data_IF_268309400470
#
_entry.id   IF_268309400470
#
_cell.length_a   1.000
_cell.length_b   1.000
_cell.length_c   1.000
_cell.angle_alpha   90.00
_cell.angle_beta   90.00
_cell.angle_gamma   90.00
#
_symmetry.space_group_name_H-M   'P 1'
#
loop_
_entity.id
_entity.type
_entity.pdbx_description
1 polymer ?
#
# COMPACT_ATOMS: atom_id res chain seq x y z
N UNK A 1 34.24 42.54 -19.62
CA UNK A 1 33.31 41.34 -20.22
C UNK A 1 32.76 40.73 -18.48
N UNK A 2 31.70 40.79 -18.36
CA UNK A 2 31.13 39.81 -16.59
C UNK A 2 30.91 38.61 -16.94
N UNK A 3 31.46 37.64 -16.90
CA UNK A 3 31.10 36.58 -16.52
C UNK A 3 29.97 36.32 -15.46
N UNK A 4 28.25 36.09 -15.99
CA UNK A 4 27.77 35.14 -15.14
C UNK A 4 28.10 34.26 -15.19
N UNK A 5 28.59 33.90 -13.38
CA UNK A 5 28.68 31.93 -13.29
C UNK A 5 27.04 31.67 -13.12
N UNK A 6 26.29 30.94 -13.43
CA UNK A 6 24.89 30.31 -13.71
C UNK A 6 25.06 29.08 -12.59
N UNK A 7 25.36 29.23 -10.68
CA UNK A 7 25.44 29.01 -10.21
C UNK A 7 23.71 27.41 -10.62
N UNK A 8 23.89 26.52 -10.68
CA UNK A 8 23.33 25.72 -10.95
C UNK A 8 22.79 24.81 -9.33
N UNK A 9 21.94 25.46 -8.28
CA UNK A 9 21.64 24.55 -7.21
C UNK A 9 20.71 23.11 -7.79
N UNK A 10 21.53 22.49 -7.44
CA UNK A 10 20.91 20.99 -7.54
C UNK A 10 20.23 20.72 -5.98
N UNK A 11 19.06 21.30 -5.91
CA UNK A 11 18.13 20.71 -5.18
C UNK A 11 17.99 18.75 -5.15
N UNK A 12 18.53 18.89 -4.60
CA UNK A 12 18.57 17.06 -4.46
C UNK A 12 17.05 17.22 -3.20
N UNK A 13 16.31 16.47 -3.79
CA UNK A 13 15.08 16.38 -3.32
C UNK A 13 15.15 14.98 -2.80
N UNK A 14 15.82 14.87 -1.44
CA UNK A 14 15.97 13.52 -0.76
C UNK A 14 14.44 13.35 -0.88
N UNK A 15 14.48 11.41 -1.56
CA UNK A 15 13.15 10.80 -1.69
C UNK A 15 13.20 10.86 -0.19
N UNK A 16 11.54 11.24 -0.25
CA UNK A 16 11.47 11.49 1.65
C UNK A 16 10.69 10.04 1.48
N UNK A 17 11.30 8.68 2.50
CA UNK A 17 10.84 8.07 2.95
C UNK A 17 9.52 8.09 3.68
N UNK A 18 8.49 7.49 2.70
CA UNK A 18 7.16 7.84 2.84
C UNK A 18 6.99 7.59 4.53
N UNK A 19 6.88 8.54 5.22
CA UNK A 19 6.63 8.01 6.84
C UNK A 19 5.12 7.54 7.09
N UNK A 20 5.27 6.42 7.70
CA UNK A 20 3.81 5.82 7.72
C UNK A 20 3.90 5.61 9.65
N UNK A 21 2.88 6.37 9.55
CA UNK A 21 2.41 6.47 10.92
C UNK A 21 1.34 5.21 11.12
N UNK A 22 1.85 4.29 12.47
CA UNK A 22 1.62 3.19 12.81
C UNK A 22 0.44 3.48 13.65
N UNK A 23 0.60 4.51 14.60
CA UNK A 23 -0.39 5.04 15.71
C UNK A 23 -1.64 4.79 15.38
N UNK A 24 -2.88 4.47 15.48
CA UNK A 24 -3.66 4.22 15.10
C UNK A 24 -4.81 4.73 16.74
N UNK A 25 -4.22 4.68 17.47
CA UNK A 25 -4.97 5.23 19.04
C UNK A 25 -5.32 6.27 19.53
N UNK A 26 -3.42 7.20 19.33
CA UNK A 26 -3.72 8.61 19.74
C UNK A 26 -3.67 9.68 18.92
N UNK A 27 -3.25 9.67 17.57
CA UNK A 27 -3.47 9.96 16.36
C UNK A 27 -4.87 10.43 15.96
N UNK A 28 -4.65 11.99 15.82
CA UNK A 28 -6.62 12.14 15.24
C UNK A 28 -6.82 12.03 13.82
N UNK A 29 -8.09 11.54 13.56
CA UNK A 29 -8.47 11.44 11.84
C UNK A 29 -7.87 12.80 11.16
N UNK A 30 -7.73 14.30 12.15
CA UNK A 30 -7.34 15.34 11.42
C UNK A 30 -5.98 15.34 10.76
N UNK A 31 -5.20 15.02 12.24
CA UNK A 31 -3.60 14.80 12.11
C UNK A 31 -3.18 13.57 10.64
N UNK A 32 -3.60 12.54 10.63
CA UNK A 32 -3.95 12.22 8.96
C UNK A 32 -4.17 12.83 8.37
N UNK A 33 -5.34 13.58 8.16
CA UNK A 33 -5.39 14.57 6.96
C UNK A 33 -4.27 15.47 6.75
N UNK A 34 -3.65 16.01 7.35
CA UNK A 34 -3.15 17.46 7.73
C UNK A 34 -1.26 16.35 6.87
N UNK A 35 -1.39 15.24 7.50
CA UNK A 35 -0.38 14.53 7.23
C UNK A 35 -0.32 14.22 6.00
N UNK A 36 -1.40 13.75 5.09
CA UNK A 36 -1.63 13.88 3.73
C UNK A 36 -1.63 15.26 3.00
N UNK A 37 -1.97 16.34 3.50
CA UNK A 37 -2.20 17.74 2.71
C UNK A 37 -0.22 18.04 2.53
N UNK A 38 0.55 17.36 3.63
CA UNK A 38 1.71 17.70 3.73
C UNK A 38 2.54 17.14 2.92
N UNK A 39 2.19 15.77 2.65
CA UNK A 39 2.26 14.66 1.60
C UNK A 39 2.23 15.19 0.02
N UNK A 40 1.10 16.04 -0.43
CA UNK A 40 0.52 16.40 -1.03
C UNK A 40 -0.25 15.55 -1.78
N UNK A 41 -0.66 14.40 -0.84
CA UNK A 41 -1.35 13.69 -1.65
C UNK A 41 -2.86 14.08 -2.06
N UNK A 42 -3.49 13.26 -2.94
CA UNK A 42 -4.73 13.88 -3.45
C UNK A 42 -5.55 13.55 -3.00
N UNK A 43 -6.66 14.23 -2.68
CA UNK A 43 -7.99 13.70 -2.23
C UNK A 43 -9.01 12.97 -3.16
N UNK A 44 -9.08 11.79 -2.62
CA UNK A 44 -10.34 10.96 -3.93
C UNK A 44 -11.66 11.35 -3.19
N UNK A 45 -12.54 11.49 -4.29
CA UNK A 45 -14.00 11.04 -4.02
C UNK A 45 -14.18 9.85 -3.72
N UNK A 46 -15.29 9.17 -3.18
CA UNK A 46 -15.56 8.05 -2.98
C UNK A 46 -16.90 7.42 -3.87
N UNK A 47 -16.43 7.08 -5.49
CA UNK A 47 -17.00 6.46 -6.29
C UNK A 47 -18.19 5.26 -6.02
N UNK A 48 -18.18 4.50 -4.85
CA UNK A 48 -19.56 3.93 -4.39
C UNK A 48 -19.30 4.54 -2.86
N UNK A 49 -20.89 4.20 -2.09
CA UNK A 49 -20.81 3.87 -0.81
C UNK A 49 -19.87 2.39 -0.20
N UNK A 50 -18.81 2.42 0.76
CA UNK A 50 -18.61 0.62 0.99
C UNK A 50 -19.60 0.74 2.29
N UNK A 51 -20.06 -0.98 1.99
CA UNK A 51 -20.51 -0.87 2.98
C UNK A 51 -19.96 -0.96 4.57
N UNK A 52 -20.04 -0.34 5.22
CA UNK A 52 -19.30 -0.06 5.87
C UNK A 52 -19.99 -0.50 7.41
N UNK A 53 -19.35 -1.28 8.29
CA UNK A 53 -20.77 -1.67 9.41
C UNK A 53 -21.31 -1.41 10.40
N UNK A 54 -22.31 -0.71 11.38
CA UNK A 54 -22.84 -0.14 12.09
C UNK A 54 -22.00 1.18 12.67
N UNK A 55 -22.27 2.47 12.62
CA UNK A 55 -21.42 3.07 13.36
C UNK A 55 -19.91 3.57 12.27
N UNK A 56 -19.65 2.77 11.41
CA UNK A 56 -18.56 3.54 10.48
C UNK A 56 -18.93 4.27 9.66
N UNK A 57 -17.85 5.20 9.57
CA UNK A 57 -18.10 6.57 8.67
C UNK A 57 -17.89 6.01 6.82
N UNK A 58 -18.19 6.72 5.85
CA UNK A 58 -17.49 6.22 4.82
C UNK A 58 -16.11 6.92 4.84
N UNK A 59 -14.85 6.14 4.01
CA UNK A 59 -13.48 5.95 4.15
C UNK A 59 -13.23 7.36 3.82
N UNK A 60 -12.54 8.26 4.52
CA UNK A 60 -11.41 8.95 3.66
C UNK A 60 -10.39 8.92 2.78
N UNK A 61 -10.25 9.18 1.36
CA UNK A 61 -9.07 7.87 0.76
C UNK A 61 -8.74 9.15 0.05
N UNK A 62 -7.17 9.55 -0.26
CA UNK A 62 -5.98 10.09 -0.47
C UNK A 62 -4.59 9.14 -1.63
N UNK A 63 -4.81 9.70 -2.45
CA UNK A 63 -3.92 9.07 -3.48
C UNK A 63 -2.60 9.78 -3.50
N UNK A 64 -1.49 8.33 -3.16
CA UNK A 64 -0.05 8.59 -2.90
C UNK A 64 0.80 8.30 -4.71
N UNK A 65 1.15 9.49 -5.05
CA UNK A 65 2.28 9.51 -6.33
C UNK A 65 3.42 8.43 -5.66
N UNK A 66 3.77 7.23 -6.63
CA UNK A 66 4.59 6.22 -6.86
C UNK A 66 5.51 6.74 -7.94
N UNK A 67 6.95 5.90 -7.97
CA UNK A 67 7.44 5.81 -9.62
C UNK A 67 7.56 4.47 -9.32
N UNK A 68 7.67 4.07 -11.09
CA UNK A 68 7.91 2.64 -10.94
C UNK A 68 7.11 1.49 -10.83
N UNK A 69 6.36 1.78 -9.59
CA UNK A 69 5.09 0.95 -9.48
C UNK A 69 3.62 1.41 -9.19
N UNK A 70 2.66 0.93 -8.84
CA UNK A 70 1.50 1.40 -8.59
C UNK A 70 1.35 2.69 -7.43
N UNK A 71 0.53 3.43 -7.88
CA UNK A 71 0.27 4.21 -7.10
C UNK A 71 -0.46 4.31 -5.55
N UNK A 72 -0.18 4.71 -4.49
CA UNK A 72 -0.77 4.36 -3.44
C UNK A 72 -1.77 4.73 -3.14
N UNK A 73 -3.00 4.05 -2.88
CA UNK A 73 -4.51 5.13 -2.30
C UNK A 73 -4.22 4.63 -0.62
N UNK A 74 -4.79 5.43 0.17
CA UNK A 74 -4.54 5.46 1.64
C UNK A 74 -5.75 6.05 1.89
N UNK A 75 -6.49 4.76 2.40
CA UNK A 75 -7.93 5.07 2.88
C UNK A 75 -8.09 5.37 4.76
N UNK A 76 -8.96 6.06 4.92
CA UNK A 76 -9.15 6.03 6.71
C UNK A 76 -10.56 5.68 6.97
N UNK A 77 -10.65 4.87 7.77
CA UNK A 77 -11.36 4.11 8.44
C UNK A 77 -11.78 4.56 9.87
N UNK A 78 -12.68 5.25 10.03
CA UNK A 78 -13.68 5.74 11.36
C UNK A 78 -15.08 5.56 11.91
N UNK A 79 -14.99 5.91 13.24
CA UNK A 79 -16.47 5.79 13.60
C UNK A 79 -17.08 7.43 13.56
N UNK A 80 -18.26 7.15 13.49
CA UNK A 80 -19.26 7.97 12.81
C UNK A 80 -19.11 9.56 14.22
N UNK A 81 -19.01 8.88 15.07
CA UNK A 81 -19.58 9.13 16.22
C UNK A 81 -18.32 10.24 17.10
N UNK A 82 -17.47 9.97 17.10
CA UNK A 82 -16.19 10.89 17.60
C UNK A 82 -15.03 10.62 16.29
N UNK A 83 -15.04 10.30 15.66
CA UNK A 83 -13.80 10.21 14.44
C UNK A 83 -13.01 9.36 14.88
N UNK A 84 -12.63 8.45 15.57
CA UNK A 84 -11.93 7.56 16.17
C UNK A 84 -11.23 6.97 14.83
N UNK A 85 -10.33 6.56 14.59
CA UNK A 85 -9.95 5.74 13.07
C UNK A 85 -10.23 4.23 14.05
N UNK A 86 -10.62 3.50 13.17
CA UNK A 86 -10.66 2.36 13.31
C UNK A 86 -9.66 1.20 12.35
N UNK A 87 -9.53 1.75 11.16
CA UNK A 87 -8.51 0.99 10.24
C UNK A 87 -7.85 2.03 9.97
N UNK A 88 -6.68 1.92 9.19
CA UNK A 88 -5.49 2.65 8.39
C UNK A 88 -5.53 1.33 7.33
N UNK A 89 -5.62 2.12 5.97
CA UNK A 89 -5.26 0.91 4.52
C UNK A 89 -4.36 1.83 3.79
N UNK A 90 -3.07 1.26 3.15
CA UNK A 90 -2.10 1.69 2.47
C UNK A 90 -1.91 0.46 1.11
N UNK A 91 -2.64 0.69 -0.03
CA UNK A 91 -2.82 0.06 -1.30
C UNK A 91 -2.22 0.48 -2.68
N UNK A 92 -1.45 -0.86 -2.72
CA UNK A 92 -0.79 -0.56 -4.12
C UNK A 92 -0.86 -1.70 -5.06
N UNK A 93 -1.93 -1.51 -5.80
CA UNK A 93 -2.44 -2.28 -6.89
C UNK A 93 -2.51 -1.51 -8.14
N UNK A 94 -2.39 -2.52 -9.45
CA UNK A 94 -2.23 -2.51 -10.41
C UNK A 94 -4.08 -2.03 -10.76
N UNK A 95 -4.56 -2.64 -10.42
CA UNK A 95 -5.86 -3.04 -10.48
C UNK A 95 -7.40 -1.76 -10.41
N UNK A 96 -6.06 -1.05 -9.36
CA UNK A 96 -7.15 0.48 -8.88
C UNK A 96 -6.87 1.40 -10.50
N UNK A 97 -5.49 0.86 -11.56
CA UNK A 97 -5.52 1.87 -12.22
C UNK A 97 -5.52 1.54 -14.08
N UNK A 98 -5.33 0.13 -14.07
CA UNK A 98 -5.61 -0.14 -15.38
C UNK A 98 -6.40 -1.80 -15.38
N UNK A 99 -7.47 -0.63 -15.35
CA UNK A 99 -8.72 -1.96 -15.29
C UNK A 99 -8.73 -2.92 -16.83
N UNK A 100 -7.74 -3.82 -17.13
CA UNK A 100 -8.12 -4.68 -18.17
C UNK A 100 -7.55 -6.05 -18.04
N UNK A 101 -8.20 -6.81 -18.50
CA UNK A 101 -7.76 -8.17 -18.57
C UNK A 101 -5.99 -8.59 -19.14
N UNK A 102 -5.60 -9.50 -18.30
CA UNK A 102 -4.17 -10.19 -18.59
C UNK A 102 -3.08 -8.87 -19.06
N UNK A 103 -3.40 -8.02 -17.68
CA UNK A 103 -2.34 -6.62 -17.40
C UNK A 103 -0.98 -7.37 -17.11
N UNK A 104 -0.42 -8.34 -17.64
CA UNK A 104 1.10 -8.88 -17.42
C UNK A 104 1.98 -7.48 -17.45
N UNK A 105 3.20 -7.64 -16.27
CA UNK A 105 4.06 -6.89 -15.63
C UNK A 105 5.74 -7.05 -16.07
N UNK A 106 6.65 -6.35 -16.26
CA UNK A 106 8.11 -6.81 -16.63
C UNK A 106 8.11 -7.36 -15.30
N UNK A 107 9.54 -7.72 -15.68
CA UNK A 107 10.30 -8.84 -14.31
C UNK A 107 10.99 -7.67 -13.67
N UNK A 108 11.15 -6.50 -13.78
CA UNK A 108 11.28 -5.20 -13.97
C UNK A 108 10.62 -4.73 -12.51
N UNK A 109 9.52 -4.60 -13.32
CA UNK A 109 8.42 -4.39 -12.16
C UNK A 109 8.08 -4.99 -10.90
N UNK A 110 8.34 -6.29 -11.73
CA UNK A 110 7.81 -7.33 -10.50
C UNK A 110 8.59 -7.20 -9.36
N UNK A 111 10.00 -7.00 -9.36
CA UNK A 111 11.08 -7.00 -8.74
C UNK A 111 11.17 -5.68 -7.82
N UNK A 112 10.46 -4.71 -8.48
CA UNK A 112 10.40 -3.10 -7.81
C UNK A 112 9.29 -3.59 -6.45
N UNK A 113 8.27 -4.48 -6.60
CA UNK A 113 7.56 -4.15 -6.23
C UNK A 113 7.53 -5.32 -4.54
N UNK A 114 8.05 -6.64 -5.28
CA UNK A 114 8.57 -6.82 -3.64
C UNK A 114 9.90 -6.37 -2.84
N UNK A 115 10.68 -5.29 -3.82
CA UNK A 115 11.17 -4.39 -3.50
C UNK A 115 10.72 -3.58 -2.32
N UNK A 116 9.41 -3.14 -2.64
CA UNK A 116 8.50 -2.38 -1.52
C UNK A 116 7.78 -3.22 -0.67
N UNK A 117 7.58 -4.03 -0.92
CA UNK A 117 7.31 -5.09 0.24
C UNK A 117 7.95 -5.07 1.56
N UNK A 118 9.83 -5.58 1.01
CA UNK A 118 10.75 -5.90 1.77
C UNK A 118 11.12 -4.60 2.57
N UNK A 119 11.27 -3.22 2.00
CA UNK A 119 11.48 -2.33 2.90
C UNK A 119 10.16 -1.99 3.69
N UNK A 120 8.81 -1.82 2.98
CA UNK A 120 7.57 -1.75 4.23
C UNK A 120 7.99 -2.88 5.16
N UNK A 121 8.18 -3.63 5.39
CA UNK A 121 8.69 -5.15 6.57
C UNK A 121 9.91 -4.47 6.87
N UNK A 122 10.53 -4.10 6.72
CA UNK A 122 11.49 -4.24 7.21
C UNK A 122 11.50 -2.58 8.43
N UNK A 123 10.88 -1.60 7.80
CA UNK A 123 10.75 -0.61 8.38
C UNK A 123 9.88 -0.51 9.59
N UNK A 124 8.84 -1.37 9.38
CA UNK A 124 7.58 -1.85 10.43
C UNK A 124 8.07 -2.84 11.02
N UNK A 125 9.03 -3.77 10.68
CA UNK A 125 10.06 -4.51 11.95
C UNK A 125 11.27 -3.87 12.59
N UNK A 126 11.48 -2.20 12.36
CA UNK A 126 12.37 -1.38 13.37
C UNK A 126 11.80 -0.98 14.44
N UNK A 127 10.40 -0.80 14.19
CA UNK A 127 9.17 -0.28 15.37
C UNK A 127 8.42 -1.07 15.94
N UNK A 128 8.06 -2.46 15.24
CA UNK A 128 7.45 -3.15 16.15
C UNK A 128 8.24 -4.72 16.66
N UNK A 129 8.91 -5.12 16.33
CA UNK A 129 10.11 -6.44 16.03
C UNK A 129 9.47 -7.27 15.11
N UNK A 130 9.97 -8.41 14.66
CA UNK A 130 9.96 -9.63 13.93
C UNK A 130 8.20 -10.23 13.94
N UNK A 131 7.91 -9.88 12.40
CA UNK A 131 6.12 -10.21 12.61
C UNK A 131 6.26 -11.46 12.60
N UNK A 132 4.67 -12.36 12.54
CA UNK A 132 4.64 -13.73 12.42
C UNK A 132 4.30 -13.44 10.80
N UNK A 133 5.50 -14.23 10.32
CA UNK A 133 5.16 -14.47 8.42
C UNK A 133 4.38 -15.43 8.22
N UNK A 134 3.89 -15.58 7.53
CA UNK A 134 2.98 -16.70 6.83
C UNK A 134 2.88 -16.92 5.60
N UNK A 135 4.14 -17.36 5.22
CA UNK A 135 4.44 -18.12 3.54
C UNK A 135 3.35 -18.77 2.72
N UNK A 136 3.30 -18.61 1.40
CA UNK A 136 3.03 -19.93 1.22
C UNK A 136 2.81 -20.09 -0.52
N UNK A 137 3.83 -21.26 -0.94
CA UNK A 137 4.38 -21.09 -2.86
C UNK A 137 5.37 -20.48 -3.33
N UNK A 138 6.84 -20.69 -2.49
CA UNK A 138 7.37 -20.83 -3.36
C UNK A 138 7.63 -22.13 -3.86
N UNK A 139 6.73 -23.29 -3.84
CA UNK A 139 6.40 -24.61 -4.50
C UNK A 139 5.01 -24.13 -4.98
N UNK A 140 5.19 -23.60 -6.32
CA UNK A 140 4.47 -23.20 -7.64
C UNK A 140 5.24 -24.05 -9.20
N UNK A 141 5.50 -25.00 -8.82
CA UNK A 141 5.17 -26.09 -10.22
C UNK A 141 4.08 -26.80 -10.50
N UNK A 142 3.36 -25.67 -9.79
CA UNK A 142 1.40 -25.66 -10.70
C UNK A 142 1.41 -24.82 -11.77
N UNK A 143 2.06 -23.23 -11.60
CA UNK A 143 1.62 -21.94 -12.08
C UNK A 143 2.80 -21.49 -13.28
N UNK A 144 3.83 -22.69 -13.76
CA UNK A 144 4.92 -22.69 -14.59
C UNK A 144 5.06 -21.07 -14.92
N UNK A 145 5.45 -20.54 -13.99
CA UNK A 145 5.91 -18.91 -13.83
C UNK A 145 7.00 -18.66 -13.27
N UNK A 146 8.19 -18.19 -14.04
CA UNK A 146 8.99 -17.44 -13.48
C UNK A 146 9.52 -16.97 -11.80
N UNK A 147 8.29 -16.06 -11.86
CA UNK A 147 8.69 -15.09 -10.73
C UNK A 147 6.74 -15.65 -10.13
N UNK A 148 6.49 -15.73 -9.19
CA UNK A 148 5.62 -15.99 -8.28
C UNK A 148 5.70 -15.51 -6.81
N UNK A 149 5.39 -14.47 -6.27
CA UNK A 149 5.75 -14.19 -4.84
C UNK A 149 4.39 -14.02 -4.35
N UNK A 150 3.83 -14.71 -3.58
CA UNK A 150 3.11 -14.03 -1.82
C UNK A 150 3.65 -14.52 -0.59
N UNK A 151 3.28 -13.26 0.28
CA UNK A 151 3.58 -13.20 1.91
C UNK A 151 2.53 -12.42 1.65
N UNK A 152 2.29 -12.84 3.47
CA UNK A 152 1.64 -12.20 4.86
C UNK A 152 2.70 -12.40 5.85
N UNK A 153 2.96 -10.96 6.28
CA UNK A 153 3.28 -10.62 7.84
C UNK A 153 2.82 -9.62 8.68
N UNK A 154 2.67 -10.22 9.94
CA UNK A 154 1.80 -9.68 10.85
C UNK A 154 2.37 -9.44 12.31
N UNK A 155 1.85 -8.20 12.43
CA UNK A 155 2.53 -7.84 13.62
C UNK A 155 1.51 -7.81 15.19
N UNK A 156 1.08 -8.07 15.76
CA UNK A 156 0.63 -7.56 17.12
C UNK A 156 1.20 -7.35 18.43
N UNK A 157 1.74 -5.70 17.98
CA UNK A 157 2.19 -4.36 19.24
C UNK A 157 1.96 -4.77 20.32
N UNK A 158 0.35 -5.02 20.61
CA UNK A 158 -0.11 -5.05 21.91
C UNK A 158 -1.73 -5.76 21.63
N UNK A 159 -2.79 -5.85 22.79
CA UNK A 159 -3.91 -6.75 22.69
C UNK A 159 -4.88 -5.65 22.08
N UNK A 160 -4.73 -4.56 21.69
CA UNK A 160 -5.53 -3.82 21.23
C UNK A 160 -5.14 -2.94 19.43
N UNK A 161 -4.27 -3.60 18.85
CA UNK A 161 -3.88 -3.45 17.60
C UNK A 161 -3.06 -4.45 16.49
N UNK A 162 -3.57 -4.15 15.58
CA UNK A 162 -2.85 -5.58 14.50
C UNK A 162 -2.41 -4.84 13.33
N UNK A 163 -1.28 -4.91 12.50
CA UNK A 163 -0.52 -4.58 11.36
C UNK A 163 -0.62 -5.53 10.99
N UNK A 164 -0.82 -5.81 9.54
CA UNK A 164 -1.24 -6.87 8.35
C UNK A 164 0.08 -5.98 7.12
N UNK A 165 0.62 -6.84 6.90
CA UNK A 165 1.44 -6.52 5.27
C UNK A 165 1.49 -7.51 4.61
N UNK A 166 0.76 -7.45 3.63
CA UNK A 166 0.38 -8.36 2.43
C UNK A 166 1.09 -8.14 0.81
N UNK A 167 1.48 -9.64 0.24
CA UNK A 167 1.80 -8.59 -1.39
C UNK A 167 1.54 -10.06 -2.00
N UNK A 168 0.87 -9.75 -2.96
CA UNK A 168 0.72 -10.85 -4.42
C UNK A 168 1.35 -10.40 -5.14
N UNK A 169 2.60 -11.45 -5.95
CA UNK A 169 2.88 -10.76 -7.96
C UNK A 169 2.78 -12.07 -8.37
N UNK A 170 1.94 -12.33 -9.38
CA UNK A 170 2.03 -13.00 -9.89
C UNK A 170 1.37 -12.63 -11.68
N UNK A 171 2.16 -13.09 -12.36
CA UNK A 171 2.06 -12.62 -13.94
C UNK A 171 0.69 -13.75 -14.46
N UNK A 172 0.18 -14.96 -13.57
CA UNK A 172 -0.36 -15.77 -14.29
C UNK A 172 -1.95 -15.14 -14.82
N UNK A 173 -1.81 -15.17 -16.37
CA UNK A 173 -2.68 -15.21 -16.95
C UNK A 173 -3.89 -16.53 -17.50
N UNK A 174 -4.91 -16.57 -17.10
CA UNK A 174 -5.87 -18.04 -17.97
C UNK A 174 -6.93 -17.51 -18.12
N UNK A 175 -7.14 -17.70 -19.49
CA UNK A 175 -8.72 -17.83 -19.95
C UNK A 175 -9.66 -19.10 -20.50
N UNK A 176 -10.83 -20.28 -19.49
CA UNK A 176 -11.20 -20.91 -19.95
C UNK A 176 -12.68 -21.32 -19.87
N UNK A 177 -13.34 -20.94 -20.96
CA UNK A 177 -14.47 -20.55 -21.25
C UNK A 177 -14.72 -19.52 -20.49
N UNK A 178 -15.77 -19.55 -19.32
CA UNK A 178 -16.44 -18.18 -18.43
C UNK A 178 -15.22 -17.80 -17.16
N UNK A 179 -14.70 -18.69 -16.93
CA UNK A 179 -13.52 -18.66 -15.81
C UNK A 179 -12.47 -18.01 -16.57
N UNK A 180 -11.51 -16.59 -15.56
CA UNK A 180 -10.66 -15.66 -16.24
C UNK A 180 -9.71 -15.64 -15.00
N UNK A 181 -8.46 -16.01 -15.16
CA UNK A 181 -7.81 -15.88 -13.80
C UNK A 181 -6.51 -14.95 -14.16
N UNK A 182 -6.67 -13.65 -13.84
CA UNK A 182 -6.09 -12.41 -14.18
C UNK A 182 -4.92 -12.44 -13.10
N UNK A 183 -3.76 -11.67 -14.01
CA UNK A 183 -2.36 -11.67 -13.09
C UNK A 183 -3.05 -10.43 -12.19
N UNK A 184 -1.91 -10.56 -11.07
CA UNK A 184 -2.27 -9.74 -10.12
C UNK A 184 -0.60 -9.12 -9.26
N UNK A 185 -0.73 -7.69 -9.01
CA UNK A 185 0.38 -7.24 -8.67
C UNK A 185 -0.08 -6.14 -7.63
N UNK A 186 0.06 -6.67 -6.12
CA UNK A 186 -0.76 -5.50 -5.26
C UNK A 186 0.28 -5.89 -3.87
N UNK A 187 0.39 -4.62 -3.15
CA UNK A 187 0.96 -5.03 -1.53
C UNK A 187 -0.54 -3.87 -0.54
N UNK A 188 -0.47 -4.70 0.45
CA UNK A 188 -1.83 -3.82 1.05
C UNK A 188 -0.97 -3.75 2.37
N UNK A 189 -1.37 -2.52 3.01
CA UNK A 189 -1.01 -2.48 4.59
C UNK A 189 -1.89 -2.35 4.96
N UNK A 190 -2.50 -3.19 6.39
CA UNK A 190 -3.37 -2.49 7.59
C UNK A 190 -2.72 -2.56 8.45
N UNK A 191 -3.55 -0.82 9.08
CA UNK A 191 -3.72 -1.18 10.98
C UNK A 191 -4.84 -0.97 11.32
N UNK A 192 -4.85 -1.72 11.98
CA UNK A 192 -5.84 -2.17 12.57
C UNK A 192 -6.04 -1.67 14.26
N UNK A 193 -7.71 -1.33 14.64
CA UNK A 193 -7.90 -1.82 16.09
C UNK A 193 -8.45 -2.38 16.66
N UNK A 194 -7.86 -3.43 17.55
CA UNK A 194 -8.74 -5.05 17.77
C UNK A 194 -9.92 -4.88 19.07
#
# INVERSE_FOLDING_TARGET
MKKLIFTFLFISIAALGQEFNLEIHKTSLFDYIKIEEKLGSIRLENESRYYSGEGIAQPIRFLRKEEGIPNCIVSYQFYEKDSALTQIEYEWDVYNFEKQDNNQKSEEFEKELISKYENLKKEISKKLGQPTTKNNYSNLAKYKQELFFEENATWKPNDTTKVELYITVSNYYEKRGMVTINPVHRIRLYIMKI
#
